data_IF_579738124151
#
_entry.id   IF_579738124151
#
_cell.length_a   1.000
_cell.length_b   1.000
_cell.length_c   1.000
_cell.angle_alpha   90.00
_cell.angle_beta   90.00
_cell.angle_gamma   90.00
#
_symmetry.space_group_name_H-M   'P 1'
#
loop_
_entity.id
_entity.type
_entity.pdbx_description
1 polymer ?
#
# COMPACT_ATOMS: atom_id res chain seq x y z
N UNK A 1 12.62 2.56 -27.26
CA UNK A 1 11.37 1.70 -27.42
C UNK A 1 10.17 2.60 -26.70
N UNK A 2 9.17 2.87 -27.14
CA UNK A 2 7.96 3.69 -26.66
C UNK A 2 7.27 2.46 -26.55
N UNK A 3 6.97 2.33 -24.74
CA UNK A 3 6.37 1.28 -24.42
C UNK A 3 4.64 2.10 -24.39
N UNK A 4 3.62 1.47 -25.46
CA UNK A 4 2.13 1.73 -25.49
C UNK A 4 1.66 1.42 -24.28
N UNK A 5 1.31 1.98 -23.43
CA UNK A 5 0.47 2.24 -22.05
C UNK A 5 -1.15 1.92 -22.23
N UNK A 6 -1.49 1.45 -23.12
CA UNK A 6 -2.80 1.34 -23.44
C UNK A 6 -3.67 0.44 -23.50
N UNK A 7 -2.47 -0.68 -23.55
CA UNK A 7 -2.81 -2.51 -23.12
C UNK A 7 -3.01 -2.51 -21.74
N UNK A 8 -4.49 -3.30 -21.69
CA UNK A 8 -4.82 -3.60 -19.79
C UNK A 8 -3.40 -4.63 -19.71
N UNK A 9 -2.70 -4.83 -18.69
CA UNK A 9 -2.39 -5.19 -18.09
C UNK A 9 -3.42 -7.24 -17.84
N UNK A 10 -3.03 -7.87 -18.88
CA UNK A 10 -4.26 -9.11 -18.42
C UNK A 10 -3.17 -10.11 -17.47
N UNK A 11 -3.32 -9.75 -16.02
CA UNK A 11 -2.86 -10.84 -15.39
C UNK A 11 -3.87 -11.69 -14.96
N UNK A 12 -2.92 -13.07 -15.08
CA UNK A 12 -3.34 -14.27 -14.80
C UNK A 12 -3.73 -14.03 -12.96
N UNK A 13 -4.69 -13.14 -12.42
CA UNK A 13 -5.00 -13.43 -11.00
C UNK A 13 -5.93 -14.82 -10.61
N UNK A 14 -5.35 -15.19 -9.46
CA UNK A 14 -5.86 -16.83 -9.02
C UNK A 14 -7.39 -16.55 -8.89
N UNK A 15 -8.15 -17.75 -8.85
CA UNK A 15 -9.57 -17.90 -8.77
C UNK A 15 -10.06 -17.75 -6.88
N UNK A 16 -8.86 -17.95 -6.07
CA UNK A 16 -8.61 -17.64 -5.00
C UNK A 16 -9.52 -16.89 -4.52
N UNK A 17 -10.48 -16.89 -3.53
CA UNK A 17 -11.17 -16.07 -2.78
C UNK A 17 -10.04 -14.84 -2.36
N UNK A 18 -10.89 -13.05 -2.66
CA UNK A 18 -10.06 -12.39 -2.17
C UNK A 18 -9.59 -11.79 -0.99
N UNK A 19 -8.85 -11.87 -0.31
CA UNK A 19 -8.85 -11.61 1.22
C UNK A 19 -9.95 -10.25 1.29
N UNK A 20 -10.12 -9.93 2.54
CA UNK A 20 -11.16 -8.85 2.77
C UNK A 20 -10.46 -8.07 2.64
N UNK A 21 -10.88 -6.81 2.28
CA UNK A 21 -10.28 -5.91 2.30
C UNK A 21 -10.27 -5.34 3.71
N UNK A 22 -9.06 -4.50 4.28
CA UNK A 22 -9.22 -3.72 5.75
C UNK A 22 -10.26 -2.86 5.79
N UNK A 23 -10.41 -3.02 7.20
CA UNK A 23 -11.50 -2.25 7.59
C UNK A 23 -10.71 -0.49 8.22
N UNK A 24 -11.51 0.67 8.49
CA UNK A 24 -10.89 1.80 8.87
C UNK A 24 -10.29 1.56 9.87
N UNK A 25 -10.23 1.00 10.79
CA UNK A 25 -9.52 0.80 11.86
C UNK A 25 -8.30 0.19 11.52
N UNK A 26 -8.87 -0.81 10.92
CA UNK A 26 -7.23 -1.91 10.53
C UNK A 26 -6.55 -0.80 9.32
N UNK A 27 -6.85 -0.37 8.69
CA UNK A 27 -5.95 0.99 7.52
C UNK A 27 -5.24 1.81 8.39
N UNK A 28 -5.93 2.14 9.35
CA UNK A 28 -5.35 3.01 10.85
C UNK A 28 -3.70 2.73 11.63
N UNK A 29 -4.10 1.05 12.04
CA UNK A 29 -3.09 0.74 12.39
C UNK A 29 -1.94 -0.06 11.38
N UNK A 30 -2.62 0.17 10.20
CA UNK A 30 -1.25 -0.61 9.24
C UNK A 30 -0.56 0.74 8.91
N UNK A 31 -1.05 1.89 9.38
CA UNK A 31 -0.36 3.28 8.54
C UNK A 31 0.39 3.63 9.97
N UNK A 32 0.23 3.19 10.87
CA UNK A 32 0.75 3.26 12.45
C UNK A 32 2.22 2.30 12.56
N UNK A 33 1.84 1.07 12.34
CA UNK A 33 2.68 0.06 11.52
C UNK A 33 4.07 0.80 10.94
N UNK A 34 3.28 1.09 9.29
CA UNK A 34 4.48 1.56 8.45
C UNK A 34 5.36 2.71 9.14
N UNK A 35 4.87 3.12 9.46
CA UNK A 35 5.28 4.94 10.15
C UNK A 35 6.86 4.18 10.85
N UNK A 36 6.29 2.97 11.97
CA UNK A 36 7.30 2.66 12.95
C UNK A 36 8.24 1.95 12.30
N UNK A 37 8.10 0.98 11.55
CA UNK A 37 8.83 0.51 10.43
C UNK A 37 9.68 1.15 9.93
N UNK A 38 9.22 2.49 9.49
CA UNK A 38 10.44 3.53 8.94
C UNK A 38 11.18 4.05 9.50
N UNK A 39 10.78 4.65 10.80
CA UNK A 39 12.08 4.63 11.69
C UNK A 39 12.53 3.57 12.45
N UNK A 40 12.32 2.66 12.46
CA UNK A 40 13.18 0.98 13.04
C UNK A 40 13.98 0.61 11.61
N UNK A 41 14.16 1.30 10.36
CA UNK A 41 14.93 0.62 9.14
C UNK A 41 16.42 1.63 9.63
N UNK A 42 17.66 0.91 9.73
CA UNK A 42 18.68 1.74 9.47
C UNK A 42 19.62 1.32 8.22
N UNK A 43 19.32 0.85 7.88
CA UNK A 43 19.57 0.64 5.91
C UNK A 43 18.71 1.47 5.03
N UNK A 44 17.91 2.37 5.46
CA UNK A 44 17.50 3.41 4.66
C UNK A 44 16.36 2.91 3.68
N UNK A 45 15.42 1.81 3.66
CA UNK A 45 14.70 1.14 2.77
C UNK A 45 13.09 1.87 3.85
N UNK A 46 13.31 2.93 5.00
CA UNK A 46 12.25 3.44 5.53
C UNK A 46 11.54 4.16 4.53
N UNK A 47 11.65 5.14 3.71
CA UNK A 47 11.26 5.90 2.73
C UNK A 47 10.17 5.30 1.75
N UNK A 48 9.84 4.09 1.56
CA UNK A 48 9.13 3.14 1.00
C UNK A 48 7.78 2.45 2.30
N UNK A 49 7.89 2.60 3.27
CA UNK A 49 7.04 2.17 4.00
C UNK A 49 6.36 3.72 4.66
N UNK A 50 7.03 4.96 4.74
CA UNK A 50 6.54 6.38 4.60
C UNK A 50 5.54 6.34 3.39
N UNK A 51 6.08 6.33 2.42
CA UNK A 51 5.25 6.58 0.63
C UNK A 51 3.98 5.92 1.16
N UNK A 52 4.13 4.30 1.23
CA UNK A 52 2.89 3.80 1.50
C UNK A 52 1.79 4.28 2.85
N UNK A 53 2.58 4.57 3.67
CA UNK A 53 1.69 5.23 5.25
C UNK A 53 0.71 6.05 4.68
N UNK A 54 1.49 7.38 3.87
CA UNK A 54 1.38 8.40 2.84
C UNK A 54 -0.16 8.24 2.36
N UNK A 55 0.16 7.22 1.57
CA UNK A 55 -1.03 7.23 0.38
C UNK A 55 -2.26 6.43 0.77
N UNK A 56 -1.99 5.30 2.21
CA UNK A 56 -3.34 4.74 2.61
C UNK A 56 -4.11 5.98 3.30
N UNK A 57 -3.24 6.90 3.89
CA UNK A 57 -3.73 7.85 5.01
C UNK A 57 -4.75 8.72 4.23
N UNK A 58 -3.92 8.98 2.81
CA UNK A 58 -4.98 10.13 1.41
C UNK A 58 -5.83 9.12 1.13
N UNK A 59 -6.00 7.88 1.43
CA UNK A 59 -7.67 7.06 1.14
C UNK A 59 -8.40 6.78 1.81
N UNK A 60 -8.13 7.24 3.26
CA UNK A 60 -8.85 6.95 4.12
C UNK A 60 -9.87 8.02 4.27
N UNK A 61 -11.06 7.74 4.74
CA UNK A 61 -12.41 8.82 4.95
C UNK A 61 -12.14 9.69 5.88
N UNK A 62 -11.97 10.76 5.88
CA UNK A 62 -12.06 11.91 6.77
C UNK A 62 -12.65 11.94 7.83
N UNK A 63 -12.44 11.89 9.47
CA UNK A 63 -13.17 11.66 10.62
C UNK A 63 -14.60 12.78 10.70
#
# INVERSE_FOLDING_TARGET
MRYDTTEPVVGTYPDEPRLALLTDTEAREAIECLQTLEQLDPDGRGPAAGQLAADLARRLPTP
#
